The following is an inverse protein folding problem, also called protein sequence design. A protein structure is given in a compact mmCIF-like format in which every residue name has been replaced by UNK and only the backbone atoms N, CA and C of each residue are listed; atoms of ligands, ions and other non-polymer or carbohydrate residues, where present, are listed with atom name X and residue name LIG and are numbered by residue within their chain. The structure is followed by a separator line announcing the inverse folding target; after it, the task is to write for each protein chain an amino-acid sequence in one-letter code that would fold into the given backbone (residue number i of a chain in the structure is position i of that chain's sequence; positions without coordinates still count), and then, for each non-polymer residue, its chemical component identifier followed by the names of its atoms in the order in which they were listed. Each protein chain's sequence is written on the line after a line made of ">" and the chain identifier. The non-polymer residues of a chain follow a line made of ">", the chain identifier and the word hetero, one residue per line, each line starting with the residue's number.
data_IF_507689521821
#
_entry.id   IF_507689521821
#
_cell.length_a   1.000
_cell.length_b   1.000
_cell.length_c   1.000
_cell.angle_alpha   90.00
_cell.angle_beta   90.00
_cell.angle_gamma   90.00
#
_symmetry.space_group_name_H-M   'P 1'
#
loop_
_entity.id
_entity.type
_entity.pdbx_description
1 polymer ?
#
# COMPACT_ATOMS: atom_id res chain seq x y z
N UNK A 1 32.79 -20.79 43.68
CA UNK A 1 32.06 -19.86 43.07
C UNK A 1 31.14 -19.79 42.12
N UNK A 2 29.99 -19.74 41.79
CA UNK A 2 29.24 -20.64 40.56
C UNK A 2 29.55 -19.38 39.45
N UNK A 3 29.73 -19.64 38.43
CA UNK A 3 29.56 -18.40 37.81
C UNK A 3 28.04 -18.27 37.04
N UNK A 4 27.57 -17.60 37.38
CA UNK A 4 25.81 -17.53 37.63
C UNK A 4 25.38 -16.06 36.90
N UNK A 5 26.44 -15.52 35.83
CA UNK A 5 26.28 -14.39 35.72
C UNK A 5 26.21 -14.18 33.40
N UNK A 6 27.13 -14.71 33.21
CA UNK A 6 27.74 -14.81 32.12
C UNK A 6 26.54 -14.97 30.86
N UNK A 7 25.78 -15.97 30.77
CA UNK A 7 24.60 -16.82 29.81
C UNK A 7 23.58 -16.06 29.36
N UNK A 8 23.44 -14.95 30.58
CA UNK A 8 22.46 -13.70 30.15
C UNK A 8 22.76 -12.72 29.44
N UNK A 9 24.29 -12.33 29.25
CA UNK A 9 25.11 -11.25 28.81
C UNK A 9 24.90 -11.70 27.27
N UNK A 10 25.67 -12.99 27.03
CA UNK A 10 25.44 -13.57 25.90
C UNK A 10 24.45 -13.68 25.06
N UNK A 11 23.45 -14.29 25.82
CA UNK A 11 21.83 -14.39 25.03
C UNK A 11 21.84 -13.07 24.66
N UNK A 12 21.52 -11.84 25.47
CA UNK A 12 21.52 -10.01 25.22
C UNK A 12 22.06 -9.94 23.90
N UNK A 13 23.47 -10.15 23.99
CA UNK A 13 24.65 -10.26 22.84
C UNK A 13 24.18 -10.69 21.49
N UNK A 14 23.68 -11.92 21.40
CA UNK A 14 23.48 -12.51 20.59
C UNK A 14 22.23 -12.42 19.89
N UNK A 15 21.09 -11.75 21.02
CA UNK A 15 19.62 -10.98 20.82
C UNK A 15 20.04 -9.99 20.01
N UNK A 16 20.94 -8.93 20.20
CA UNK A 16 21.45 -7.71 20.13
C UNK A 16 22.06 -7.92 18.47
N UNK A 17 23.23 -8.88 18.24
CA UNK A 17 23.70 -9.66 17.14
C UNK A 17 22.50 -10.14 15.92
N UNK A 18 21.70 -10.63 16.24
CA UNK A 18 20.15 -11.29 15.47
C UNK A 18 19.40 -9.99 14.98
N UNK A 19 19.39 -9.08 16.27
CA UNK A 19 18.45 -7.66 15.75
C UNK A 19 19.78 -7.18 14.57
N UNK A 20 20.54 -6.70 14.73
CA UNK A 20 21.61 -6.45 13.69
C UNK A 20 21.99 -7.19 12.69
N UNK A 21 21.40 -8.51 12.73
CA UNK A 21 21.79 -9.08 11.33
C UNK A 21 20.09 -9.44 10.76
N UNK A 22 19.08 -8.84 10.95
CA UNK A 22 18.33 -8.62 9.81
C UNK A 22 18.73 -7.83 8.58
N UNK A 23 18.89 -8.31 7.75
CA UNK A 23 19.33 -7.85 6.09
C UNK A 23 18.23 -7.64 5.74
N UNK A 24 17.53 -6.28 5.88
CA UNK A 24 16.32 -5.77 5.17
C UNK A 24 17.53 -5.36 4.06
N UNK A 25 18.56 -5.78 3.92
CA UNK A 25 18.81 -5.80 2.03
C UNK A 25 17.79 -6.29 1.26
N UNK A 26 16.66 -5.50 1.08
CA UNK A 26 16.52 -5.74 0.00
C UNK A 26 17.36 -5.04 -0.74
N UNK A 27 17.19 -6.08 -1.82
CA UNK A 27 18.11 -5.64 -2.90
C UNK A 27 17.72 -4.36 -3.30
N UNK A 28 18.78 -3.51 -3.91
CA UNK A 28 18.82 -1.66 -3.74
C UNK A 28 17.99 -1.75 -5.42
N UNK A 29 16.50 -2.00 -5.37
CA UNK A 29 15.56 -1.86 -6.53
C UNK A 29 15.20 -1.06 -6.02
N UNK A 30 15.16 0.13 -7.13
CA UNK A 30 14.47 0.95 -7.04
C UNK A 30 13.37 0.93 -7.48
N UNK A 31 11.54 0.96 -7.19
CA UNK A 31 10.78 1.02 -7.43
C UNK A 31 10.29 2.20 -8.58
N UNK A 32 9.76 2.09 -9.78
CA UNK A 32 9.57 2.84 -10.75
C UNK A 32 8.10 3.27 -11.23
N UNK A 33 7.85 4.43 -11.41
CA UNK A 33 5.92 4.47 -11.43
C UNK A 33 6.30 5.47 -13.01
N UNK A 34 6.85 4.43 -14.61
CA UNK A 34 6.74 5.53 -15.72
C UNK A 34 5.18 5.52 -16.02
N UNK A 35 4.96 6.82 -16.94
CA UNK A 35 3.65 7.07 -17.28
C UNK A 35 3.94 7.47 -18.47
N UNK A 36 2.87 6.47 -19.11
CA UNK A 36 2.78 6.55 -20.95
C UNK A 36 2.07 7.54 -21.88
N UNK A 37 2.75 8.00 -22.69
CA UNK A 37 1.98 8.71 -23.94
C UNK A 37 0.90 8.18 -24.32
N UNK A 38 -0.14 9.11 -24.62
CA UNK A 38 -1.52 8.54 -25.22
C UNK A 38 -0.74 7.83 -26.84
N UNK A 39 0.21 7.70 -27.37
CA UNK A 39 0.85 7.42 -28.80
C UNK A 39 1.34 6.21 -28.18
N UNK A 40 1.00 4.89 -28.51
CA UNK A 40 1.47 3.59 -28.95
C UNK A 40 1.86 3.17 -28.09
N UNK A 41 1.88 3.03 -26.08
CA UNK A 41 3.42 2.30 -25.41
C UNK A 41 2.93 0.38 -25.21
N UNK A 42 1.83 0.52 -25.90
CA UNK A 42 1.45 -1.31 -26.12
C UNK A 42 2.03 -1.36 -27.74
N UNK A 43 3.00 -1.24 -28.36
CA UNK A 43 3.50 -1.42 -29.50
C UNK A 43 4.60 -2.73 -29.00
N UNK A 44 4.32 -3.70 -29.46
CA UNK A 44 5.68 -4.63 -29.60
C UNK A 44 6.44 -4.24 -29.55
N UNK A 45 7.26 -2.96 -30.18
CA UNK A 45 8.14 -2.26 -30.14
C UNK A 45 8.82 -1.72 -28.62
N UNK A 46 8.04 -0.85 -28.40
CA UNK A 46 8.58 -0.36 -26.86
C UNK A 46 9.03 -1.49 -25.69
N UNK A 47 7.80 -2.87 -25.62
CA UNK A 47 7.97 -3.57 -24.73
C UNK A 47 9.38 -4.05 -25.39
N UNK A 48 9.65 -4.76 -26.38
CA UNK A 48 10.80 -5.00 -27.58
C UNK A 48 12.02 -4.09 -27.14
N UNK A 49 12.02 -3.10 -26.92
CA UNK A 49 13.02 -2.36 -26.65
C UNK A 49 13.50 -2.60 -25.04
N UNK A 50 12.63 -2.06 -24.19
CA UNK A 50 12.69 -2.84 -22.92
C UNK A 50 13.56 -3.87 -22.72
N UNK A 51 12.81 -5.17 -23.72
CA UNK A 51 13.23 -6.56 -23.43
C UNK A 51 14.69 -6.55 -24.13
N UNK A 52 14.82 -5.76 -25.12
CA UNK A 52 16.17 -5.86 -25.97
C UNK A 52 17.74 -4.92 -25.65
N UNK A 53 17.42 -4.34 -24.35
CA UNK A 53 18.27 -3.50 -23.30
C UNK A 53 18.49 -4.77 -22.55
N UNK A 54 19.26 -5.10 -22.11
CA UNK A 54 19.46 -6.73 -20.79
C UNK A 54 19.12 -6.10 -19.34
N UNK A 55 18.09 -5.68 -19.28
CA UNK A 55 17.66 -4.38 -17.64
C UNK A 55 17.08 -5.57 -17.51
N UNK A 56 17.70 -5.83 -16.26
CA UNK A 56 16.88 -6.93 -15.16
C UNK A 56 15.35 -5.91 -14.41
N UNK A 57 14.38 -6.00 -15.14
CA UNK A 57 13.16 -5.60 -14.41
C UNK A 57 11.83 -6.31 -14.35
N UNK A 58 11.55 -6.02 -12.92
CA UNK A 58 9.78 -6.99 -12.76
C UNK A 58 8.47 -5.86 -12.95
N UNK A 59 7.63 -6.01 -13.62
CA UNK A 59 6.70 -5.27 -13.80
C UNK A 59 5.85 -5.82 -12.29
N UNK A 60 5.05 -4.75 -11.36
CA UNK A 60 4.39 -5.42 -10.14
C UNK A 60 3.08 -4.94 -10.31
N UNK A 61 3.14 -3.80 -10.99
CA UNK A 61 1.39 -3.43 -11.44
C UNK A 61 1.46 -2.63 -12.53
N UNK A 62 0.54 -2.62 -13.21
CA UNK A 62 -0.15 -1.80 -14.51
C UNK A 62 -1.43 -1.08 -14.08
N UNK A 63 -1.33 0.22 -14.37
CA UNK A 63 -2.26 1.21 -14.01
C UNK A 63 -3.11 1.59 -15.38
N UNK A 64 -3.81 0.91 -15.70
CA UNK A 64 -4.94 1.29 -16.83
C UNK A 64 -5.20 3.14 -17.20
N UNK A 65 -6.01 3.11 -16.57
CA UNK A 65 -6.54 4.63 -15.71
C UNK A 65 -5.56 5.63 -15.85
N UNK A 66 -4.70 5.62 -15.62
CA UNK A 66 -3.18 6.77 -15.22
C UNK A 66 -2.25 6.26 -16.56
N UNK A 67 -2.65 5.18 -17.61
CA UNK A 67 -1.48 4.82 -18.29
C UNK A 67 -0.10 4.39 -17.90
N UNK A 68 -0.19 3.77 -16.24
CA UNK A 68 1.16 3.35 -15.65
C UNK A 68 2.00 2.27 -15.35
N UNK A 69 2.83 2.21 -15.20
CA UNK A 69 3.31 0.84 -15.07
C UNK A 69 4.19 0.93 -13.50
N UNK A 70 3.97 0.23 -12.70
CA UNK A 70 4.93 -0.28 -11.38
C UNK A 70 6.07 -1.03 -11.80
N UNK A 71 7.02 -0.47 -11.87
CA UNK A 71 8.56 -1.15 -12.36
C UNK A 71 9.39 -1.93 -11.04
N UNK A 72 9.92 -2.77 -10.53
CA UNK A 72 11.46 -2.90 -10.00
C UNK A 72 12.28 -3.36 -10.43
N UNK A 73 13.28 -1.87 -10.76
CA UNK A 73 14.12 -1.99 -11.09
C UNK A 73 16.06 -1.96 -10.84
N UNK A 74 17.10 -2.32 -11.22
CA UNK A 74 17.90 -1.81 -11.02
C UNK A 74 18.62 -0.78 -10.44
N UNK A 75 18.88 0.27 -10.33
CA UNK A 75 19.50 1.49 -9.84
C UNK A 75 20.13 2.37 -10.55
N UNK A 76 20.80 1.46 -11.59
CA UNK A 76 21.44 2.07 -12.73
C UNK A 76 20.26 2.47 -14.19
N UNK A 77 19.30 1.48 -13.76
CA UNK A 77 18.52 1.90 -15.50
C UNK A 77 17.34 2.92 -15.12
N UNK A 78 17.25 3.91 -14.33
CA UNK A 78 16.62 4.65 -14.13
C UNK A 78 16.70 5.77 -14.75
N UNK A 79 17.66 6.28 -15.26
CA UNK A 79 17.66 6.87 -16.00
C UNK A 79 17.26 6.75 -17.21
N UNK A 80 17.91 5.80 -17.98
CA UNK A 80 17.53 4.80 -19.31
C UNK A 80 16.02 4.59 -19.69
N UNK A 81 15.27 4.49 -18.46
CA UNK A 81 14.06 4.62 -18.72
C UNK A 81 13.36 5.89 -18.78
N UNK A 82 14.00 7.12 -17.95
CA UNK A 82 13.55 8.52 -18.12
C UNK A 82 13.72 8.86 -19.26
N UNK A 83 14.04 8.56 -20.46
CA UNK A 83 14.73 8.61 -22.35
C UNK A 83 14.14 7.96 -22.71
N UNK A 84 13.71 6.94 -22.49
CA UNK A 84 12.72 5.92 -23.62
C UNK A 84 11.67 6.95 -24.28
N UNK A 85 11.44 6.92 -25.38
CA UNK A 85 10.28 6.95 -26.44
C UNK A 85 8.91 6.61 -25.96
N UNK A 86 8.11 7.98 -25.56
CA UNK A 86 7.09 7.33 -24.75
C UNK A 86 6.78 7.58 -23.13
N UNK A 87 8.08 7.94 -22.30
CA UNK A 87 8.06 7.88 -21.23
C UNK A 87 8.08 9.26 -20.79
N UNK A 88 6.79 9.63 -20.17
CA UNK A 88 6.33 10.93 -19.68
C UNK A 88 6.93 11.12 -18.62
N UNK A 89 6.88 10.71 -17.62
CA UNK A 89 8.15 11.22 -16.05
C UNK A 89 8.34 9.38 -15.43
N UNK A 90 9.34 9.32 -14.92
CA UNK A 90 9.27 8.31 -13.64
C UNK A 90 9.54 8.97 -12.32
N UNK A 91 8.42 8.47 -11.83
CA UNK A 91 8.25 8.86 -10.32
C UNK A 91 9.41 7.67 -9.38
N UNK A 92 10.43 7.62 -8.19
CA UNK A 92 11.26 6.86 -7.64
C UNK A 92 9.99 6.67 -6.48
N UNK A 93 9.86 5.30 -6.05
CA UNK A 93 8.85 4.82 -5.15
C UNK A 93 9.64 5.43 -3.85
N UNK A 94 8.61 6.06 -3.08
CA UNK A 94 9.03 6.09 -1.85
C UNK A 94 8.10 5.17 -0.39
N UNK A 95 9.18 4.84 0.37
CA UNK A 95 8.06 4.49 1.56
C UNK A 95 7.16 5.20 2.36
N UNK A 96 6.36 5.68 2.68
CA UNK A 96 5.25 6.17 3.23
C UNK A 96 5.30 5.92 5.05
N UNK A 97 5.49 6.66 6.15
CA UNK A 97 4.95 6.66 7.28
C UNK A 97 3.64 6.44 7.37
N UNK A 98 3.05 5.83 8.00
CA UNK A 98 1.56 6.17 9.08
C UNK A 98 1.96 7.69 9.60
N UNK A 99 0.84 8.29 9.82
CA UNK A 99 0.56 10.13 10.22
C UNK A 99 -0.39 10.06 10.88
N UNK A 100 -1.31 9.09 11.03
CA UNK A 100 -2.59 9.06 12.28
C UNK A 100 -2.15 9.40 14.04
N UNK A 101 -2.75 10.49 14.20
CA UNK A 101 -2.05 10.75 15.45
C UNK A 101 -3.57 11.19 16.59
N UNK A 102 -4.85 10.76 16.00
CA UNK A 102 -5.98 10.67 16.75
C UNK A 102 -7.12 11.22 15.81
N UNK A 103 -7.97 10.22 15.62
CA UNK A 103 -9.32 11.01 14.40
C UNK A 103 -10.49 11.55 15.09
N UNK A 104 -11.27 11.02 16.26
CA UNK A 104 -12.48 11.34 16.69
C UNK A 104 -12.45 12.83 17.59
N UNK A 105 -11.38 12.66 18.32
CA UNK A 105 -11.28 14.60 18.81
C UNK A 105 -11.10 14.90 18.08
N UNK A 106 -10.01 15.29 17.07
CA UNK A 106 -9.24 15.78 15.99
C UNK A 106 -10.78 16.72 15.17
N UNK A 107 -11.71 15.79 15.10
CA UNK A 107 -12.95 16.25 14.45
C UNK A 107 -14.07 17.19 14.96
N UNK A 108 -13.49 17.25 16.38
CA UNK A 108 -14.95 17.62 17.49
C UNK A 108 -16.30 17.24 17.31
N UNK A 109 -16.56 15.78 17.06
CA UNK A 109 -17.95 15.22 16.68
C UNK A 109 -18.57 14.81 18.02
N UNK A 110 -17.37 14.79 18.57
CA UNK A 110 -18.07 14.18 20.46
C UNK A 110 -17.06 15.41 20.77
N UNK A 111 -17.85 16.04 22.05
CA UNK A 111 -17.42 16.69 22.91
C UNK A 111 -18.33 16.33 24.44
N UNK A 112 -17.42 16.21 25.24
CA UNK A 112 -17.88 15.73 26.67
C UNK A 112 -18.41 13.95 26.67
N UNK A 113 -18.20 13.60 25.55
CA UNK A 113 -19.08 11.72 25.68
C UNK A 113 -20.19 12.43 24.81
N UNK A 114 -20.43 13.25 24.39
CA UNK A 114 -21.51 13.53 23.80
C UNK A 114 -21.67 13.60 22.52
N UNK A 115 -21.96 13.22 21.07
CA UNK A 115 -22.34 13.82 19.97
C UNK A 115 -22.38 14.94 19.98
N UNK A 116 -22.00 15.82 19.14
CA UNK A 116 -22.43 17.33 18.74
C UNK A 116 -23.23 17.36 17.71
N UNK A 117 -24.23 18.80 17.44
CA UNK A 117 -24.68 19.01 16.01
C UNK A 117 -24.18 18.45 15.18
N UNK A 118 -23.21 18.57 14.89
CA UNK A 118 -22.38 18.37 13.37
C UNK A 118 -22.74 17.03 13.17
N UNK A 119 -22.90 16.16 13.92
CA UNK A 119 -22.67 14.48 13.72
C UNK A 119 -23.92 14.32 13.51
N UNK A 120 -25.32 15.00 15.26
CA UNK A 120 -26.37 14.38 14.60
C UNK A 120 -27.48 14.93 13.23
N UNK A 121 -26.93 15.95 12.91
CA UNK A 121 -27.38 16.36 11.89
C UNK A 121 -26.47 16.07 10.79
N UNK A 122 -25.77 15.09 10.48
CA UNK A 122 -25.00 14.65 9.23
C UNK A 122 -25.91 13.55 8.64
N UNK A 123 -26.37 13.39 7.21
CA UNK A 123 -26.96 12.69 6.66
C UNK A 123 -26.01 11.62 6.38
N UNK A 124 -25.78 10.36 7.24
CA UNK A 124 -25.38 9.82 7.10
C UNK A 124 -26.04 8.48 6.41
N UNK A 125 -27.30 8.93 5.46
CA UNK A 125 -27.47 7.84 4.21
C UNK A 125 -26.56 7.50 3.35
N UNK A 126 -27.46 6.61 2.78
CA UNK A 126 -26.47 5.58 1.50
C UNK A 126 -26.61 6.88 0.58
N UNK A 127 -25.35 7.24 -0.16
CA UNK A 127 -25.05 7.89 -1.25
C UNK A 127 -23.57 8.34 -1.65
N UNK A 128 -22.71 8.21 -0.27
CA UNK A 128 -21.59 8.95 -0.23
C UNK A 128 -20.62 7.37 -0.18
N UNK A 129 -19.72 6.99 -1.31
CA UNK A 129 -18.50 6.51 -0.61
C UNK A 129 -17.58 6.89 -0.39
N UNK A 130 -16.50 6.52 0.80
CA UNK A 130 -15.62 7.28 1.10
C UNK A 130 -14.52 6.08 0.98
N UNK A 131 -13.39 6.44 0.45
CA UNK A 131 -12.07 5.62 0.01
C UNK A 131 -11.45 5.62 1.14
N UNK A 132 -11.07 5.02 1.96
CA UNK A 132 -9.59 4.44 2.75
C UNK A 132 -8.57 4.15 2.39
N UNK A 133 -7.51 4.50 2.11
CA UNK A 133 -6.08 3.88 1.40
C UNK A 133 -5.26 3.87 2.92
N UNK A 134 -5.41 3.04 3.98
CA UNK A 134 -4.71 2.76 4.59
C UNK A 134 -4.11 1.35 5.14
N UNK A 135 -4.06 0.78 6.34
CA UNK A 135 -3.30 -0.04 6.99
C UNK A 135 -4.37 -1.71 6.74
N UNK A 136 -5.31 -0.78 6.46
CA UNK A 136 -6.85 -2.16 6.50
C UNK A 136 -7.52 -1.43 7.75
N UNK A 137 -8.80 -2.68 8.08
CA UNK A 137 -9.51 -2.59 8.74
C UNK A 137 -9.72 -3.79 9.76
N UNK A 138 -10.35 -3.69 10.33
CA UNK A 138 -11.41 -5.34 10.89
C UNK A 138 -12.71 -5.17 10.59
N UNK A 139 -12.82 -6.11 9.74
CA UNK A 139 -13.89 -6.35 8.91
C UNK A 139 -14.99 -6.80 9.88
N UNK A 140 -14.82 -7.55 11.33
CA UNK A 140 -15.19 -8.09 12.07
C UNK A 140 -15.74 -7.53 13.31
N UNK A 141 -15.48 -6.53 13.53
CA UNK A 141 -15.98 -5.34 14.27
C UNK A 141 -17.43 -4.82 13.91
N UNK A 142 -17.84 -4.54 15.13
CA UNK A 142 -19.43 -4.36 14.69
C UNK A 142 -19.59 -2.95 14.14
N UNK A 143 -18.44 -2.07 14.56
CA UNK A 143 -18.52 -0.99 13.88
C UNK A 143 -18.46 -1.01 12.04
N UNK A 144 -18.01 -2.09 11.71
CA UNK A 144 -18.48 -2.02 10.14
C UNK A 144 -19.28 -3.05 10.48
N UNK A 145 -20.51 -3.13 10.96
CA UNK A 145 -21.87 -4.05 10.47
C UNK A 145 -22.49 -2.94 8.92
N UNK A 146 -22.86 -3.87 8.07
CA UNK A 146 -23.89 -2.99 7.13
C UNK A 146 -25.35 -3.22 7.14
N UNK A 147 -26.17 -3.12 8.61
CA UNK A 147 -27.11 -3.41 8.24
C UNK A 147 -28.22 -2.36 7.68
N UNK A 148 -28.95 -2.37 6.67
CA UNK A 148 -29.33 -1.73 5.77
C UNK A 148 -28.69 -0.79 5.35
N UNK A 149 -27.41 -1.18 4.69
CA UNK A 149 -26.68 -1.21 3.78
C UNK A 149 -26.78 -2.05 2.28
N UNK A 150 -26.49 -1.63 1.42
CA UNK A 150 -26.36 -2.45 0.23
C UNK A 150 -24.87 -2.17 -0.47
N UNK A 151 -24.39 -3.32 -1.30
CA UNK A 151 -23.47 -2.95 -2.24
C UNK A 151 -23.81 -2.06 -3.38
N UNK A 152 -22.86 -1.00 -3.24
CA UNK A 152 -22.91 0.10 -4.64
C UNK A 152 -23.28 -0.27 -5.67
N UNK A 153 -24.48 0.24 -6.39
CA UNK A 153 -25.03 -0.16 -7.80
C UNK A 153 -23.32 0.21 -9.01
N UNK A 154 -23.12 -0.83 -9.26
CA UNK A 154 -21.64 -0.55 -10.26
C UNK A 154 -20.16 -1.02 -9.66
N UNK A 155 -20.71 -1.53 -8.11
CA UNK A 155 -19.31 -1.74 -7.62
C UNK A 155 -18.55 -3.01 -8.23
N UNK A 156 -17.55 -3.15 -8.27
CA UNK A 156 -16.41 -3.87 -9.29
C UNK A 156 -15.07 -4.47 -8.12
N UNK A 157 -15.30 -4.45 -7.11
CA UNK A 157 -14.73 -5.17 -5.74
C UNK A 157 -15.16 -6.63 -5.83
N UNK A 158 -13.92 -7.24 -5.46
CA UNK A 158 -14.43 -9.01 -4.81
C UNK A 158 -14.18 -9.00 -3.17
N UNK A 159 -14.99 -9.77 -3.00
CA UNK A 159 -14.79 -10.49 -1.39
C UNK A 159 -13.56 -11.19 -0.87
N UNK A 160 -12.78 -10.32 -0.81
CA UNK A 160 -11.30 -10.89 -0.44
C UNK A 160 -11.41 -11.93 0.83
N UNK A 161 -11.34 -13.05 1.10
CA UNK A 161 -11.71 -13.87 1.95
C UNK A 161 -10.25 -13.71 2.92
N UNK A 162 -9.20 -13.18 2.35
CA UNK A 162 -7.49 -13.84 2.63
C UNK A 162 -7.21 -15.51 2.55
N UNK A 163 -6.97 -15.83 4.24
CA UNK A 163 -6.52 -17.02 4.71
C UNK A 163 -7.69 -17.62 5.29
N UNK A 164 -9.16 -17.00 5.31
CA UNK A 164 -10.16 -17.42 6.39
C UNK A 164 -11.21 -18.11 5.73
N UNK A 165 -11.23 -18.87 4.96
CA UNK A 165 -12.74 -19.54 4.28
C UNK A 165 -13.99 -19.64 4.78
N UNK A 166 -14.00 -19.06 6.05
CA UNK A 166 -15.49 -18.96 6.49
C UNK A 166 -15.35 -17.47 6.42
N UNK A 167 -14.57 -16.12 6.53
CA UNK A 167 -14.97 -15.06 6.28
C UNK A 167 -16.16 -15.02 5.29
N UNK A 168 -17.38 -13.98 5.40
CA UNK A 168 -17.74 -13.46 5.03
C UNK A 168 -17.96 -11.95 5.08
N UNK A 169 -17.87 -11.25 3.57
CA UNK A 169 -17.98 -9.97 3.57
C UNK A 169 -19.29 -9.60 3.65
N UNK A 170 -19.52 -8.38 4.01
CA UNK A 170 -20.64 -7.37 4.25
C UNK A 170 -21.10 -7.58 2.79
N UNK A 171 -22.97 -7.41 2.72
CA UNK A 171 -24.04 -7.22 1.76
C UNK A 171 -23.85 -5.84 1.06
#
# INVERSE_FOLDING_TARGET
>A
MGWRGAGRVFLLALVLLLALQTPAAADKKATALPFLSPFRLLDRHALRSIYACSINFRIMYEFSVIRGLALQIDEGVLTLLQRLPGVLRVIPGSLLRLRTTRSWEFLGLVENGRETPAWSSAKLDADTIIGNIDTGVWPESQSFQDDGLGVPTGWRGVCDRGSDPTFRCNK
#
